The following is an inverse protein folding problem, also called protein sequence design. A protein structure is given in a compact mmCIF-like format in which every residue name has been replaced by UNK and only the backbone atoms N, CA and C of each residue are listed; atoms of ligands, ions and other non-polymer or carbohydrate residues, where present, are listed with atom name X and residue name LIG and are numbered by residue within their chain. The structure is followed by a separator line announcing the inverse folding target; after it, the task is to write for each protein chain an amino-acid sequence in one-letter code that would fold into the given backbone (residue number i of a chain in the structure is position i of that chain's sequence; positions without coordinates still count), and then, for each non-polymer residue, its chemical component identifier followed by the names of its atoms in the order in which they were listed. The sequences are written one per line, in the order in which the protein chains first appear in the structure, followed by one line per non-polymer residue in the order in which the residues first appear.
data_IF_586540235678
#
_entry.id   IF_586540235678
#
_cell.length_a   1.000
_cell.length_b   1.000
_cell.length_c   1.000
_cell.angle_alpha   90.00
_cell.angle_beta   90.00
_cell.angle_gamma   90.00
#
_symmetry.space_group_name_H-M   'P 1'
#
loop_
_entity.id
_entity.type
_entity.pdbx_description
1 polymer ?
#
# COMPACT_ATOMS: atom_id res chain seq x y z
N UNK A 1 -10.63 -19.75 14.62
CA UNK A 1 -10.73 -18.37 14.94
C UNK A 1 -10.48 -17.46 14.25
N UNK A 2 -11.40 -16.44 13.44
CA UNK A 2 -11.22 -15.76 12.63
C UNK A 2 -10.15 -14.45 13.01
N UNK A 3 -9.18 -14.23 12.19
CA UNK A 3 -8.38 -13.20 13.02
C UNK A 3 -8.38 -11.64 12.13
N UNK A 4 -8.42 -10.90 12.57
CA UNK A 4 -8.47 -9.22 12.11
C UNK A 4 -8.09 -9.58 10.48
N UNK A 5 -6.84 -9.84 9.95
CA UNK A 5 -6.01 -10.40 9.24
C UNK A 5 -6.96 -10.96 8.18
N UNK A 6 -7.85 -12.27 8.37
CA UNK A 6 -8.47 -12.70 7.34
C UNK A 6 -9.64 -11.71 6.53
N UNK A 7 -9.88 -10.56 7.09
CA UNK A 7 -10.79 -9.85 7.12
C UNK A 7 -10.33 -8.69 6.16
N UNK A 8 -9.44 -8.30 6.59
CA UNK A 8 -8.32 -7.24 6.52
C UNK A 8 -8.12 -7.27 5.07
N UNK A 9 -7.74 -8.39 4.38
CA UNK A 9 -6.86 -8.27 3.00
C UNK A 9 -8.20 -9.48 2.28
N UNK A 10 -7.96 -8.70 0.89
CA UNK A 10 -8.90 -9.22 0.31
C UNK A 10 -8.88 -10.20 -0.28
N UNK A 11 -9.52 -11.41 -0.97
CA UNK A 11 -9.22 -12.73 -1.06
C UNK A 11 -8.39 -12.93 -2.41
N UNK A 12 -8.09 -11.67 -3.05
CA UNK A 12 -7.24 -12.10 -4.74
C UNK A 12 -6.26 -12.01 -4.17
N UNK A 13 -5.83 -10.95 -2.76
CA UNK A 13 -4.18 -10.98 -2.51
C UNK A 13 -3.71 -11.37 -1.63
N UNK A 14 -4.96 -12.95 -0.58
CA UNK A 14 -4.02 -13.48 0.00
C UNK A 14 -2.82 -14.40 -0.14
N UNK A 15 -3.07 -15.09 -1.21
CA UNK A 15 -1.83 -15.42 -2.19
C UNK A 15 -0.78 -14.88 -1.59
N UNK A 16 -0.68 -13.32 -2.57
CA UNK A 16 0.59 -12.60 -2.65
C UNK A 16 1.00 -12.38 -1.55
N UNK A 17 0.30 -12.14 0.17
CA UNK A 17 0.90 -11.72 1.39
C UNK A 17 1.01 -13.13 1.71
N UNK A 18 0.79 -14.17 1.45
CA UNK A 18 1.80 -15.36 2.12
C UNK A 18 2.77 -15.50 1.86
N UNK A 19 3.23 -14.94 0.71
CA UNK A 19 4.91 -15.29 0.17
C UNK A 19 5.43 -13.76 -0.66
N UNK A 20 6.89 -13.70 -0.39
CA UNK A 20 7.19 -12.39 -0.93
C UNK A 20 6.66 -12.56 -2.49
N UNK A 21 5.60 -11.33 -2.76
CA UNK A 21 5.45 -11.05 -4.18
C UNK A 21 5.53 -9.55 -4.48
N UNK A 22 5.30 -8.89 -5.45
CA UNK A 22 4.87 -8.07 -5.77
C UNK A 22 4.24 -6.75 -5.27
N UNK A 23 3.24 -7.23 -4.48
CA UNK A 23 2.46 -6.30 -4.10
C UNK A 23 3.23 -6.21 -2.45
N UNK A 24 4.29 -6.68 -2.09
CA UNK A 24 5.13 -7.04 -0.13
C UNK A 24 4.14 -7.94 0.33
N UNK A 25 4.53 -8.94 1.07
CA UNK A 25 4.35 -9.61 2.19
C UNK A 25 3.35 -8.86 3.10
N UNK A 26 2.22 -8.85 3.25
CA UNK A 26 1.60 -8.42 5.06
C UNK A 26 2.27 -9.37 6.27
N UNK A 27 2.71 -8.41 6.67
CA UNK A 27 3.50 -8.96 8.36
C UNK A 27 3.00 -8.11 9.39
N UNK A 28 3.36 -8.89 10.45
CA UNK A 28 3.17 -8.69 11.79
C UNK A 28 4.06 -7.84 12.24
N UNK A 29 4.14 -6.40 12.96
CA UNK A 29 5.39 -6.19 13.81
C UNK A 29 4.33 -5.02 14.70
N UNK A 30 5.42 -4.79 15.47
CA UNK A 30 5.05 -3.44 16.44
C UNK A 30 4.72 -1.72 16.10
N UNK A 31 4.29 -1.47 16.02
CA UNK A 31 3.66 0.06 15.31
C UNK A 31 4.98 0.77 16.13
N UNK A 32 6.28 1.76 15.34
CA UNK A 32 7.60 2.40 16.07
C UNK A 32 7.24 3.34 16.56
N UNK A 33 6.22 4.49 16.97
CA UNK A 33 5.42 5.59 17.87
C UNK A 33 4.37 4.30 18.55
N UNK A 34 3.98 3.57 18.59
CA UNK A 34 3.14 3.30 19.60
C UNK A 34 3.22 1.86 20.45
N UNK A 35 4.12 1.13 19.87
CA UNK A 35 4.76 -0.33 20.89
C UNK A 35 3.08 -1.36 20.64
N UNK A 36 2.56 -1.14 19.36
CA UNK A 36 0.92 -1.87 19.19
C UNK A 36 1.22 -2.73 18.00
N UNK A 37 0.93 -3.89 18.62
CA UNK A 37 1.05 -5.00 17.20
C UNK A 37 0.05 -3.95 15.79
N UNK A 38 0.29 -4.20 14.65
CA UNK A 38 0.08 -3.73 13.31
C UNK A 38 0.61 -4.80 12.36
N UNK A 39 -0.52 -4.80 11.45
CA UNK A 39 0.06 -5.25 10.33
C UNK A 39 0.34 -4.37 9.27
N UNK A 40 1.35 -4.73 8.93
CA UNK A 40 2.68 -4.14 7.94
C UNK A 40 2.69 -4.63 6.57
N UNK A 41 2.66 -3.42 5.52
CA UNK A 41 2.97 -3.58 3.96
C UNK A 41 4.30 -4.29 4.30
N UNK A 42 5.11 -4.83 3.97
CA UNK A 42 6.83 -5.11 3.29
C UNK A 42 6.94 -3.90 2.69
N UNK A 43 8.46 -2.85 3.08
CA UNK A 43 8.56 -1.91 1.75
C UNK A 43 9.60 -2.29 0.40
N UNK A 44 10.17 -3.92 0.60
CA UNK A 44 11.23 -4.21 0.07
C UNK A 44 10.84 -3.38 -1.95
N UNK A 45 9.66 -3.69 -2.14
CA UNK A 45 9.56 -3.65 -3.48
C UNK A 45 9.15 -1.87 -3.64
N UNK A 46 8.64 -1.13 -2.77
CA UNK A 46 7.88 -0.31 -2.44
C UNK A 46 8.88 1.26 -3.61
N UNK A 47 9.95 0.96 -3.63
CA UNK A 47 11.32 1.71 -4.56
C UNK A 47 10.83 1.48 -5.86
N UNK A 48 11.27 0.02 -6.24
CA UNK A 48 11.23 -0.57 -7.51
C UNK A 48 9.76 0.04 -8.19
N UNK A 49 8.47 -0.09 -7.42
CA UNK A 49 6.98 0.34 -7.95
C UNK A 49 7.13 1.52 -8.15
N UNK A 50 7.63 2.21 -7.19
CA UNK A 50 7.78 4.14 -6.85
C UNK A 50 8.20 4.35 -8.67
N UNK A 51 9.43 3.92 -8.70
CA UNK A 51 10.51 4.40 -9.08
C UNK A 51 9.61 4.14 -10.95
N UNK A 52 9.36 3.11 -11.42
CA UNK A 52 7.94 2.63 -12.31
C UNK A 52 6.91 3.34 -13.00
N UNK A 53 6.69 4.38 -11.59
CA UNK A 53 5.16 4.99 -11.93
C UNK A 53 5.29 6.14 -11.45
N UNK A 54 6.45 6.76 -11.28
CA UNK A 54 6.17 8.19 -11.21
C UNK A 54 7.26 8.91 -11.81
N UNK A 55 7.26 10.01 -12.26
CA UNK A 55 7.78 10.83 -13.10
C UNK A 55 9.47 11.76 -12.21
N UNK A 56 10.53 11.72 -12.90
CA UNK A 56 11.34 12.53 -11.52
C UNK A 56 10.79 13.64 -11.08
N UNK A 57 9.73 14.60 -11.44
CA UNK A 57 9.65 15.93 -11.05
C UNK A 57 7.95 16.08 -10.66
N UNK A 58 7.77 15.44 -9.90
CA UNK A 58 6.15 15.13 -9.01
C UNK A 58 6.52 15.80 -7.56
N UNK A 59 5.74 16.33 -7.07
CA UNK A 59 5.48 16.86 -5.70
C UNK A 59 4.85 15.80 -4.46
N UNK A 60 5.67 16.16 -3.32
CA UNK A 60 5.19 14.54 -2.60
C UNK A 60 3.85 14.38 -2.21
N UNK A 61 2.77 15.40 -2.32
CA UNK A 61 1.19 14.87 -2.10
C UNK A 61 0.73 14.07 -3.54
N UNK A 62 1.60 14.32 -4.75
CA UNK A 62 1.62 13.35 -5.79
C UNK A 62 2.14 11.66 -5.43
N UNK A 63 3.65 12.09 -5.04
CA UNK A 63 3.83 10.54 -4.53
C UNK A 63 3.29 10.13 -3.89
N UNK A 64 2.52 10.53 -2.49
CA UNK A 64 2.04 9.84 -1.77
C UNK A 64 0.32 9.36 -2.54
N UNK A 65 0.02 10.24 -3.26
CA UNK A 65 -1.60 9.56 -4.50
C UNK A 65 -0.87 8.30 -5.07
N UNK A 66 0.02 7.93 -5.42
CA UNK A 66 0.36 7.12 -6.54
C UNK A 66 1.22 5.96 -5.59
N UNK A 67 1.50 6.30 -4.32
CA UNK A 67 2.02 5.39 -3.32
C UNK A 67 1.33 4.64 -2.33
N UNK A 68 0.15 5.87 -2.28
CA UNK A 68 -1.67 4.69 -1.76
C UNK A 68 -2.00 4.22 -2.75
N UNK A 69 -2.20 4.57 -4.20
CA UNK A 69 -2.84 4.08 -5.35
C UNK A 69 -2.07 2.55 -5.45
N UNK A 70 -0.63 2.50 -5.45
CA UNK A 70 -0.34 1.51 -5.76
C UNK A 70 -0.05 0.59 -4.56
N UNK A 71 0.49 1.44 -3.03
CA UNK A 71 0.54 -0.08 -2.11
C UNK A 71 -1.10 -0.26 -1.39
N UNK A 72 -1.72 0.81 -1.34
CA UNK A 72 -3.08 0.69 -0.13
C UNK A 72 -3.98 -0.29 -0.41
N UNK A 73 -3.88 -0.72 -1.84
CA UNK A 73 -4.65 -1.91 -2.91
C UNK A 73 -4.51 -3.17 -1.95
N UNK A 74 -4.04 -3.60 -1.14
CA UNK A 74 -3.25 -4.60 -0.53
C UNK A 74 -4.28 -5.02 0.89
N UNK A 75 -4.74 -3.30 1.52
CA UNK A 75 -5.08 -3.15 2.41
C UNK A 75 -7.04 -2.52 1.88
N UNK A 76 -7.11 -2.97 0.69
CA UNK A 76 -8.48 -2.62 0.36
C UNK A 76 -8.74 -1.40 0.04
N UNK A 77 -7.66 -0.49 0.09
CA UNK A 77 -7.86 1.34 0.06
C UNK A 77 -7.84 1.88 -1.65
N UNK A 78 -8.13 2.59 -2.05
CA UNK A 78 -7.84 2.99 -3.48
C UNK A 78 -8.18 4.51 -4.00
N UNK A 79 -7.35 4.83 -4.43
CA UNK A 79 -7.70 6.28 -4.59
C UNK A 79 -8.17 6.29 -5.97
N UNK A 80 -9.40 6.79 -5.82
CA UNK A 80 -10.18 7.57 -6.75
C UNK A 80 -9.44 8.60 -8.45
N UNK A 81 -9.83 8.02 -9.41
CA UNK A 81 -8.88 8.93 -10.49
C UNK A 81 -9.51 10.69 -10.43
N UNK A 82 -10.95 10.68 -9.79
CA UNK A 82 -10.84 12.19 -9.55
C UNK A 82 -10.36 12.73 -8.67
N UNK A 83 -9.79 12.54 -7.99
CA UNK A 83 -8.98 12.96 -6.98
C UNK A 83 -7.53 13.04 -7.59
N UNK A 84 -6.92 12.40 -8.55
CA UNK A 84 -5.47 12.72 -8.93
C UNK A 84 -5.55 14.01 -9.95
N UNK A 85 -6.67 14.30 -10.56
CA UNK A 85 -7.43 15.33 -11.99
C UNK A 85 -7.35 16.45 -11.05
N UNK A 86 -6.18 17.33 -11.91
CA UNK A 86 -5.95 19.15 -11.31
C UNK A 86 -7.32 19.51 -11.22
N UNK A 87 -7.72 19.97 -10.27
CA UNK A 87 -8.86 21.23 -9.96
C UNK A 87 -9.08 21.56 -11.38
N UNK A 88 -10.08 21.36 -12.25
CA UNK A 88 -10.68 22.55 -13.36
C UNK A 88 -10.87 23.71 -12.74
N UNK A 89 -10.07 24.51 -12.80
CA UNK A 89 -10.29 25.91 -12.07
C UNK A 89 -10.91 27.09 -13.67
#
# INVERSE_FOLDING_TARGET
MTTLYEYLVPPQFKAQTENVGVIGAITITDHPATNRPVFFIHPCQTAEVMEASIDRNITADEYLMVWIGAMGKAAGLHVPLQLARPNDT
#
